data_IF_343642786059
#
_entry.id   IF_343642786059
#
_cell.length_a   1.000
_cell.length_b   1.000
_cell.length_c   1.000
_cell.angle_alpha   90.00
_cell.angle_beta   90.00
_cell.angle_gamma   90.00
#
_symmetry.space_group_name_H-M   'P 1'
#
loop_
_entity.id
_entity.type
_entity.pdbx_description
1 polymer ?
#
# COMPACT_ATOMS: atom_id res chain seq x y z
N UNK A 1 4.72 2.78 -5.29
CA UNK A 1 3.37 2.86 -5.89
C UNK A 1 3.84 3.67 -7.09
N UNK A 2 3.50 3.13 -7.75
CA UNK A 2 3.15 3.22 -9.58
C UNK A 2 2.12 4.25 -10.38
N UNK A 3 2.27 4.90 -10.91
CA UNK A 3 1.28 6.16 -11.37
C UNK A 3 0.72 5.49 -12.58
N UNK A 4 -0.10 4.74 -12.42
CA UNK A 4 -0.72 4.06 -14.21
C UNK A 4 -1.43 5.04 -15.06
N UNK A 5 -1.19 5.01 -15.95
CA UNK A 5 -1.38 6.23 -17.02
C UNK A 5 -2.27 5.56 -18.10
N UNK A 6 -3.18 5.60 -18.82
CA UNK A 6 -3.76 5.66 -20.27
C UNK A 6 -4.85 4.50 -20.42
N UNK A 7 -5.05 5.04 -19.46
CA UNK A 7 -6.44 3.55 -18.95
C UNK A 7 -7.83 4.60 -19.52
N UNK A 8 -8.71 3.98 -19.44
CA UNK A 8 -10.49 4.61 -19.77
C UNK A 8 -10.25 5.39 -18.21
N UNK A 9 -10.98 6.32 -18.33
CA UNK A 9 -11.83 7.34 -17.80
C UNK A 9 -12.54 6.83 -16.57
N UNK A 10 -11.65 7.35 -15.56
CA UNK A 10 -11.75 7.20 -13.95
C UNK A 10 -10.34 5.64 -13.45
N UNK A 11 -9.88 5.07 -14.13
CA UNK A 11 -8.65 4.20 -13.96
C UNK A 11 -7.29 4.83 -13.35
N UNK A 12 -6.83 6.09 -14.39
CA UNK A 12 -5.68 6.84 -14.18
C UNK A 12 -5.68 7.15 -12.66
N UNK A 13 -4.33 6.84 -12.29
CA UNK A 13 -3.87 7.63 -10.99
C UNK A 13 -2.67 6.27 -10.24
N UNK A 14 -2.77 7.09 -8.98
CA UNK A 14 -2.03 6.11 -8.43
C UNK A 14 -2.14 5.42 -7.15
N UNK A 15 -1.35 3.60 -7.19
CA UNK A 15 -1.56 2.75 -6.75
C UNK A 15 -0.49 2.17 -6.26
N UNK A 16 -1.04 1.78 -5.07
CA UNK A 16 -0.07 1.07 -3.88
C UNK A 16 0.62 -0.21 -4.45
N UNK A 17 1.61 -0.90 -4.89
CA UNK A 17 1.86 -2.16 -4.59
C UNK A 17 1.82 -3.52 -3.93
N UNK A 18 0.98 -4.08 -3.91
CA UNK A 18 1.14 -4.69 -2.66
C UNK A 18 2.32 -6.68 -3.14
N UNK A 19 2.53 -6.68 -4.21
CA UNK A 19 3.44 -7.77 -4.28
C UNK A 19 3.90 -7.40 -6.00
N UNK A 20 5.24 -7.96 -6.12
CA UNK A 20 6.07 -8.24 -7.32
C UNK A 20 6.05 -9.67 -7.84
N UNK A 21 5.95 -10.00 -8.95
CA UNK A 21 6.61 -11.36 -8.94
C UNK A 21 7.33 -11.26 -10.31
N UNK A 22 8.58 -11.45 -10.72
CA UNK A 22 9.06 -11.64 -11.53
C UNK A 22 10.20 -13.65 -11.90
N UNK A 23 9.03 -13.90 -13.28
CA UNK A 23 9.61 -14.89 -13.74
C UNK A 23 10.61 -14.81 -14.92
N UNK A 24 11.67 -15.37 -15.00
CA UNK A 24 12.40 -15.90 -16.20
C UNK A 24 12.31 -17.11 -16.95
N UNK A 25 11.70 -17.03 -18.12
CA UNK A 25 11.42 -17.72 -18.77
C UNK A 25 11.96 -18.43 -20.10
N UNK A 26 12.16 -18.98 -21.63
CA UNK A 26 12.60 -18.83 -22.12
C UNK A 26 11.92 -17.52 -23.81
N UNK A 27 11.20 -17.42 -23.09
CA UNK A 27 10.99 -16.16 -23.71
C UNK A 27 11.14 -14.89 -23.32
N UNK A 28 11.83 -14.68 -22.18
CA UNK A 28 12.24 -13.30 -21.23
C UNK A 28 11.97 -13.78 -20.18
N UNK A 29 12.19 -11.74 -19.93
CA UNK A 29 11.21 -11.89 -18.09
C UNK A 29 9.98 -11.30 -18.39
N UNK A 30 9.07 -11.98 -17.65
CA UNK A 30 7.66 -11.32 -17.16
C UNK A 30 7.64 -10.38 -15.31
N UNK A 31 7.48 -9.82 -15.64
CA UNK A 31 6.85 -8.90 -14.39
C UNK A 31 5.54 -8.79 -13.78
N UNK A 32 4.95 -9.24 -13.39
CA UNK A 32 3.91 -9.58 -12.46
C UNK A 32 3.67 -8.12 -11.15
N UNK A 33 2.86 -7.15 -11.24
CA UNK A 33 2.87 -6.14 -10.45
C UNK A 33 1.32 -6.24 -10.23
N UNK A 34 1.13 -6.73 -8.57
CA UNK A 34 -0.27 -6.71 -8.12
C UNK A 34 -0.42 -5.24 -7.31
N UNK A 35 -2.01 -4.46 -7.10
CA UNK A 35 -1.68 -3.34 -6.77
C UNK A 35 -2.97 -3.09 -5.74
N UNK A 36 -3.11 -2.85 -5.08
CA UNK A 36 -4.99 -2.27 -4.41
C UNK A 36 -5.64 -1.26 -5.34
N UNK A 37 -6.79 -1.04 -5.46
CA UNK A 37 -7.30 -0.51 -5.45
C UNK A 37 -7.15 1.06 -5.67
N UNK A 38 -6.36 1.65 -5.43
CA UNK A 38 -5.40 3.02 -5.19
C UNK A 38 -5.81 3.47 -4.17
N UNK A 39 -5.60 4.91 -4.16
CA UNK A 39 -5.85 6.06 -2.97
C UNK A 39 -7.06 5.79 -2.40
N UNK A 40 -8.14 5.27 -2.51
CA UNK A 40 -9.75 4.69 -1.74
C UNK A 40 -9.20 3.92 -0.81
N UNK A 41 -8.24 2.77 -1.63
CA UNK A 41 -8.41 1.48 0.02
C UNK A 41 -7.59 1.75 1.42
N UNK A 42 -6.23 2.39 0.92
CA UNK A 42 -5.49 2.81 1.95
C UNK A 42 -5.28 3.87 2.01
N UNK A 43 -5.94 5.09 2.22
CA UNK A 43 -6.48 6.50 2.51
C UNK A 43 -6.19 6.46 3.78
N UNK A 44 -6.95 5.58 4.63
CA UNK A 44 -7.50 5.15 5.80
C UNK A 44 -5.84 4.94 6.86
N UNK A 45 -5.22 4.15 6.24
CA UNK A 45 -3.89 3.65 6.78
C UNK A 45 -2.91 4.72 7.13
N UNK A 46 -3.05 5.84 7.00
CA UNK A 46 -2.09 7.07 7.01
C UNK A 46 -2.34 7.01 8.90
N UNK A 47 -1.68 6.32 9.27
CA UNK A 47 -1.56 5.14 10.95
C UNK A 47 -2.35 6.66 11.94
N UNK A 48 -2.65 5.83 13.01
CA UNK A 48 -3.81 6.07 13.83
C UNK A 48 -2.63 6.82 14.55
N UNK A 49 -2.67 8.13 14.93
CA UNK A 49 -1.47 8.86 16.01
C UNK A 49 -1.67 7.86 17.26
N UNK A 50 -0.53 7.73 17.47
CA UNK A 50 0.23 7.45 18.50
C UNK A 50 -0.73 7.48 19.53
N UNK A 51 -2.10 7.23 20.46
CA UNK A 51 -2.22 7.86 21.67
C UNK A 51 -1.17 7.94 22.49
N UNK A 52 -0.57 9.29 22.63
CA UNK A 52 0.11 9.63 23.94
C UNK A 52 -0.12 8.18 25.38
N UNK A 53 1.14 7.81 25.48
CA UNK A 53 1.14 7.37 26.69
C UNK A 53 0.82 7.78 27.54
N UNK A 54 -0.19 7.92 28.72
CA UNK A 54 -0.17 8.10 29.92
C UNK A 54 0.48 7.62 30.42
N UNK A 55 1.47 8.23 31.57
CA UNK A 55 1.98 7.71 32.69
C UNK A 55 1.01 7.24 33.50
N UNK A 56 1.15 5.52 34.03
CA UNK A 56 0.45 4.70 34.53
C UNK A 56 1.08 5.14 36.22
N UNK A 57 -0.04 5.33 37.10
CA UNK A 57 -0.34 5.62 38.16
C UNK A 57 0.07 4.82 39.28
N UNK A 58 1.47 4.30 39.98
CA UNK A 58 1.54 3.38 40.86
C UNK A 58 0.95 3.62 42.19
N UNK A 59 0.17 2.57 42.41
CA UNK A 59 -0.53 2.86 44.06
C UNK A 59 0.57 1.80 45.12
N UNK A 60 0.82 2.60 45.88
CA UNK A 60 1.83 1.68 47.00
C UNK A 60 0.75 1.11 47.75
N UNK A 61 0.88 -0.50 47.98
CA UNK A 61 0.56 -1.36 49.23
C UNK A 61 0.95 -0.96 50.70
#
# INVERSE_FOLDING_TARGET
>A
MINAQGFKVGLDGEYLVDSVEQVFTQSGWSTTVECNGGKKGKAKAKGKNKKATKPLRVEQL
#
